data_IF_054279727120
#
_entry.id   IF_054279727120
#
_cell.length_a   1.000
_cell.length_b   1.000
_cell.length_c   1.000
_cell.angle_alpha   90.00
_cell.angle_beta   90.00
_cell.angle_gamma   90.00
#
_symmetry.space_group_name_H-M   'P 1'
#
loop_
_entity.id
_entity.type
_entity.pdbx_description
1 polymer ?
#
# COMPACT_ATOMS: atom_id res chain seq x y z
N UNK A 1 -22.36 -10.14 -10.83
CA UNK A 1 -21.82 -9.04 -10.42
C UNK A 1 -21.42 -9.01 -8.63
N UNK A 2 -20.24 -9.55 -8.38
CA UNK A 2 -19.54 -9.99 -7.27
C UNK A 2 -18.73 -8.93 -6.62
N UNK A 3 -19.18 -8.37 -5.71
CA UNK A 3 -18.15 -7.24 -5.42
C UNK A 3 -17.69 -7.91 -4.79
N UNK A 4 -15.76 -7.67 -5.15
CA UNK A 4 -14.62 -8.11 -4.09
C UNK A 4 -14.78 -7.02 -3.23
N UNK A 5 -14.65 -7.26 -2.31
CA UNK A 5 -14.31 -6.55 -1.13
C UNK A 5 -13.02 -6.78 -0.77
N UNK A 6 -12.43 -5.29 -1.85
CA UNK A 6 -11.07 -4.77 -1.56
C UNK A 6 -10.80 -4.42 0.15
N UNK A 7 -10.26 -4.87 0.48
CA UNK A 7 -9.76 -4.71 2.08
C UNK A 7 -8.74 -3.89 1.64
N UNK A 8 -9.02 -2.69 1.59
CA UNK A 8 -7.92 -1.09 1.44
C UNK A 8 -7.37 -0.93 3.05
N UNK A 9 -6.05 -1.47 2.64
CA UNK A 9 -5.47 -1.46 3.86
C UNK A 9 -5.24 -0.01 3.65
N UNK A 10 -5.18 1.33 4.27
CA UNK A 10 -5.12 2.83 4.52
C UNK A 10 -3.80 2.71 4.42
N UNK A 11 -2.71 2.74 3.48
CA UNK A 11 -1.49 3.10 3.59
C UNK A 11 -1.27 4.51 2.96
N UNK A 12 -0.42 5.52 3.91
CA UNK A 12 -0.53 6.35 3.35
C UNK A 12 0.87 6.77 2.64
N UNK A 13 1.20 7.88 1.98
CA UNK A 13 2.63 8.23 1.05
C UNK A 13 2.76 9.73 1.06
N UNK A 14 4.27 10.06 1.22
CA UNK A 14 4.85 11.50 1.39
C UNK A 14 5.46 11.38 -0.53
N UNK A 15 4.86 12.84 -1.34
CA UNK A 15 5.08 12.83 -2.68
C UNK A 15 6.39 14.09 -2.56
N UNK A 16 8.03 13.64 -2.82
CA UNK A 16 8.96 14.41 -3.05
C UNK A 16 8.75 14.64 -4.73
N UNK A 17 8.18 15.75 -4.52
CA UNK A 17 8.61 16.40 -5.80
C UNK A 17 9.07 17.56 -5.92
N UNK A 18 10.56 17.87 -6.08
CA UNK A 18 11.38 18.76 -6.66
C UNK A 18 12.60 17.93 -7.54
N UNK A 19 13.12 17.74 -8.38
CA UNK A 19 14.29 18.69 -9.39
C UNK A 19 13.66 17.88 -10.96
N UNK A 20 13.43 18.76 -11.66
CA UNK A 20 13.73 19.28 -13.05
C UNK A 20 14.69 20.51 -13.25
N UNK A 21 15.39 20.39 -14.10
CA UNK A 21 16.08 21.26 -14.99
C UNK A 21 18.38 20.85 -14.64
N UNK A 22 18.18 20.26 -15.32
CA UNK A 22 20.25 20.61 -15.67
C UNK A 22 20.71 20.41 -17.14
N UNK A 23 20.48 20.33 -18.13
CA UNK A 23 21.39 20.13 -19.27
C UNK A 23 22.41 21.10 -19.67
N UNK A 24 23.66 21.28 -19.52
CA UNK A 24 24.66 22.16 -19.78
C UNK A 24 25.46 22.55 -18.74
N UNK A 25 26.80 21.52 -18.12
CA UNK A 25 27.81 22.24 -18.61
C UNK A 25 29.19 21.03 -17.90
N UNK A 26 30.26 21.76 -18.04
CA UNK A 26 31.19 20.51 -17.83
C UNK A 26 32.11 20.13 -16.44
N UNK A 27 32.92 20.14 -15.97
CA UNK A 27 33.12 19.54 -15.01
C UNK A 27 32.83 19.70 -13.53
N UNK A 28 32.43 21.03 -13.00
CA UNK A 28 31.24 21.43 -12.29
C UNK A 28 29.97 20.36 -11.78
N UNK A 29 29.47 20.04 -13.15
CA UNK A 29 28.77 19.11 -13.38
C UNK A 29 28.75 18.07 -12.69
N UNK A 30 30.16 17.51 -12.66
CA UNK A 30 30.63 16.11 -11.83
C UNK A 30 31.21 16.27 -10.73
N UNK A 31 31.50 17.07 -10.31
CA UNK A 31 31.29 17.28 -8.92
C UNK A 31 29.68 17.50 -8.26
N UNK A 32 28.97 18.42 -8.82
CA UNK A 32 27.96 18.61 -8.72
C UNK A 32 26.94 16.17 -8.40
N UNK A 33 26.86 16.07 -9.44
CA UNK A 33 26.68 14.65 -9.68
C UNK A 33 27.41 13.68 -9.02
N UNK A 34 28.92 13.94 -8.54
CA UNK A 34 29.25 13.01 -7.00
C UNK A 34 28.47 13.80 -5.67
N UNK A 35 28.22 14.89 -5.73
CA UNK A 35 27.92 15.18 -4.46
C UNK A 35 26.26 14.68 -4.20
N UNK A 36 25.81 14.68 -5.44
CA UNK A 36 24.43 14.78 -5.10
C UNK A 36 24.26 12.85 -5.33
N UNK A 37 25.33 12.07 -5.79
CA UNK A 37 25.28 10.78 -5.75
C UNK A 37 25.94 9.99 -4.17
N UNK A 38 26.69 10.86 -3.64
CA UNK A 38 26.80 10.87 -2.20
C UNK A 38 25.29 11.42 -0.88
N UNK A 39 25.11 12.68 -1.53
CA UNK A 39 23.81 12.69 -0.61
C UNK A 39 22.34 11.73 -0.94
N UNK A 40 22.22 11.35 -1.93
CA UNK A 40 21.56 10.09 -2.12
C UNK A 40 22.02 9.07 -1.45
N UNK A 41 22.91 8.81 -1.28
CA UNK A 41 23.80 7.55 -0.31
C UNK A 41 23.40 7.79 1.05
N UNK A 42 22.84 9.02 1.58
CA UNK A 42 22.73 9.65 3.15
C UNK A 42 21.22 9.78 3.27
N UNK A 43 20.51 9.49 2.01
CA UNK A 43 19.19 9.81 2.81
C UNK A 43 18.83 8.21 3.64
N UNK A 44 17.95 8.90 4.88
CA UNK A 44 17.84 7.90 5.82
C UNK A 44 16.65 7.06 4.88
N UNK A 45 16.77 5.79 5.65
CA UNK A 45 16.08 4.54 4.97
C UNK A 45 14.55 4.33 5.27
N UNK A 46 14.65 4.76 6.97
CA UNK A 46 13.26 5.10 7.72
C UNK A 46 13.34 6.67 7.86
N UNK A 47 11.84 7.39 7.77
CA UNK A 47 11.93 8.74 8.48
C UNK A 47 10.11 8.41 9.51
N UNK A 48 10.42 9.15 10.53
CA UNK A 48 9.19 9.40 11.78
C UNK A 48 8.55 10.64 10.96
N UNK A 49 7.30 10.27 10.49
CA UNK A 49 6.67 11.19 9.94
C UNK A 49 5.14 11.61 10.74
N UNK A 50 4.48 12.08 11.47
CA UNK A 50 3.23 12.51 12.62
C UNK A 50 3.30 11.16 13.44
N UNK A 51 4.45 10.55 14.24
CA UNK A 51 4.33 9.11 14.80
C UNK A 51 4.03 8.05 14.06
N UNK A 52 4.30 8.00 12.90
CA UNK A 52 4.71 6.81 11.70
C UNK A 52 5.87 7.27 11.16
N UNK A 53 5.89 5.39 11.51
CA UNK A 53 7.68 5.29 10.96
C UNK A 53 7.36 4.50 9.17
N UNK A 54 7.82 5.73 8.48
CA UNK A 54 7.90 5.45 6.62
C UNK A 54 9.10 4.49 6.22
N UNK A 55 8.96 3.99 5.24
CA UNK A 55 10.52 3.43 4.19
C UNK A 55 10.26 3.71 3.04
N UNK A 56 12.10 3.76 2.92
CA UNK A 56 11.73 4.74 1.49
C UNK A 56 11.92 3.59 0.35
N UNK A 57 11.04 3.41 -0.27
CA UNK A 57 10.89 2.37 -1.64
C UNK A 57 11.70 3.31 -2.77
N UNK A 58 13.39 3.03 -2.89
CA UNK A 58 14.07 3.13 -4.14
C UNK A 58 13.42 3.52 -5.37
N UNK A 59 14.00 4.51 -6.33
CA UNK A 59 14.25 4.78 -7.99
C UNK A 59 13.94 3.56 -8.50
N UNK A 60 13.48 3.12 -9.42
CA UNK A 60 13.67 2.10 -10.45
C UNK A 60 12.55 1.24 -10.93
N UNK A 61 13.39 0.64 -12.02
CA UNK A 61 12.33 -0.41 -12.52
C UNK A 61 12.23 -1.86 -11.80
N UNK A 62 10.26 -1.56 -12.47
CA UNK A 62 9.93 -3.64 -11.58
C UNK A 62 9.07 -4.00 -12.60
N UNK A 63 8.96 -4.85 -12.17
CA UNK A 63 8.46 -6.18 -13.04
C UNK A 63 6.85 -6.26 -12.31
N UNK A 64 5.91 -5.12 -13.28
CA UNK A 64 4.39 -5.05 -12.52
C UNK A 64 3.33 -6.29 -13.34
N UNK A 65 2.65 -6.86 -12.58
CA UNK A 65 1.46 -7.87 -13.12
C UNK A 65 2.68 -9.16 -13.27
N UNK A 66 1.24 -9.56 -14.00
CA UNK A 66 2.17 -11.39 -13.67
C UNK A 66 1.67 -11.64 -15.30
N UNK A 67 2.96 -12.67 -15.62
CA UNK A 67 2.94 -13.79 -17.01
C UNK A 67 1.58 -14.12 -17.16
N UNK A 68 1.42 -14.52 -18.25
CA UNK A 68 0.21 -16.01 -18.45
C UNK A 68 0.35 -17.32 -18.02
N UNK A 69 1.71 -17.36 -18.02
CA UNK A 69 2.56 -18.56 -16.47
C UNK A 69 2.57 -18.67 -15.43
N UNK A 70 2.21 -17.45 -15.02
CA UNK A 70 2.24 -16.90 -13.87
C UNK A 70 0.53 -17.19 -13.34
N UNK A 71 -0.13 -16.53 -14.11
CA UNK A 71 -1.76 -17.01 -13.93
C UNK A 71 -2.55 -17.78 -13.74
N UNK A 72 -1.73 -18.68 -14.45
CA UNK A 72 -1.47 -20.32 -14.27
C UNK A 72 -1.48 -21.17 -13.22
N UNK A 73 -0.02 -20.70 -12.68
CA UNK A 73 0.58 -20.81 -11.05
C UNK A 73 -0.44 -20.67 -10.27
N UNK A 74 -0.79 -19.28 -10.30
CA UNK A 74 -1.68 -18.56 -9.23
C UNK A 74 -3.09 -19.83 -9.54
N UNK A 75 -3.60 -19.92 -10.75
CA UNK A 75 -4.66 -20.75 -10.68
C UNK A 75 -4.88 -21.83 -10.00
N UNK A 76 -3.69 -22.54 -10.02
CA UNK A 76 -3.38 -23.75 -9.36
C UNK A 76 -3.60 -23.95 -7.94
N UNK A 77 -2.87 -22.38 -7.62
CA UNK A 77 -2.69 -22.22 -6.03
C UNK A 77 -3.83 -21.92 -5.39
N UNK A 78 -4.85 -21.32 -6.03
CA UNK A 78 -6.43 -21.00 -5.84
C UNK A 78 -7.37 -21.85 -5.25
N UNK A 79 -7.17 -22.69 -6.30
CA UNK A 79 -8.04 -23.94 -6.90
C UNK A 79 -7.59 -25.21 -5.24
N UNK A 80 -6.92 -24.82 -4.50
CA UNK A 80 -6.58 -25.73 -3.19
C UNK A 80 -7.23 -25.05 -2.03
N UNK A 81 -7.56 -24.19 -1.88
CA UNK A 81 -8.68 -23.32 -1.55
C UNK A 81 -9.99 -23.39 -1.80
N UNK A 82 -10.27 -22.87 -3.01
CA UNK A 82 -11.83 -22.47 -3.49
C UNK A 82 -11.42 -22.94 -4.86
N UNK A 83 -12.30 -23.96 -4.86
CA UNK A 83 -12.49 -24.91 -6.53
C UNK A 83 -13.30 -23.85 -7.79
N UNK A 84 -13.99 -23.16 -6.98
CA UNK A 84 -14.68 -21.67 -8.17
C UNK A 84 -13.86 -20.97 -8.64
N UNK A 85 -12.50 -21.07 -8.35
CA UNK A 85 -11.13 -20.12 -8.74
C UNK A 85 -11.08 -20.28 -10.52
N UNK A 86 -11.58 -19.25 -11.28
CA UNK A 86 -11.21 -19.32 -12.81
C UNK A 86 -9.95 -18.61 -13.21
N UNK A 87 -9.22 -18.81 -14.21
CA UNK A 87 -8.24 -18.09 -14.83
C UNK A 87 -7.90 -16.52 -15.28
N UNK A 88 -10.24 -16.29 -15.52
CA UNK A 88 -9.53 -14.88 -15.79
C UNK A 88 -9.89 -13.79 -14.81
N UNK A 89 -10.00 -14.48 -13.05
CA UNK A 89 -9.72 -13.73 -12.00
C UNK A 89 -8.27 -13.03 -11.42
N UNK A 90 -8.06 -13.59 -12.69
CA UNK A 90 -6.33 -13.21 -12.73
C UNK A 90 -5.96 -12.03 -14.24
N UNK A 91 -7.16 -11.55 -15.04
CA UNK A 91 -6.66 -10.90 -16.37
C UNK A 91 -6.68 -9.52 -16.09
N UNK A 92 -7.00 -9.20 -14.73
CA UNK A 92 -6.38 -7.54 -14.35
C UNK A 92 -4.55 -7.42 -14.29
N UNK A 93 -4.10 -8.90 -13.87
CA UNK A 93 -2.73 -8.88 -13.88
C UNK A 93 -1.92 -9.10 -14.97
N UNK A 94 -2.37 -9.24 -16.39
CA UNK A 94 -1.92 -10.04 -17.36
C UNK A 94 -2.13 -8.17 -18.41
N UNK A 95 -0.80 -8.30 -19.44
CA UNK A 95 0.04 -8.64 -19.22
C UNK A 95 0.89 -7.83 -17.91
N UNK A 96 2.54 -8.87 -17.72
CA UNK A 96 3.56 -8.28 -17.49
C UNK A 96 3.95 -7.31 -17.86
N UNK A 97 4.51 -6.10 -17.15
CA UNK A 97 5.12 -5.20 -17.43
C UNK A 97 6.43 -4.94 -17.45
N UNK A 98 7.31 -3.95 -17.60
CA UNK A 98 8.66 -3.34 -16.43
C UNK A 98 7.82 -1.44 -16.78
N UNK A 99 7.83 -1.29 -15.25
CA UNK A 99 7.64 0.41 -15.20
C UNK A 99 8.41 0.80 -14.07
N UNK A 100 9.24 1.98 -14.44
CA UNK A 100 9.88 2.78 -13.82
C UNK A 100 9.42 3.85 -12.55
N UNK A 101 9.90 3.28 -11.66
CA UNK A 101 8.84 4.58 -10.62
C UNK A 101 10.49 5.76 -9.86
N UNK A 102 10.04 6.42 -9.96
CA UNK A 102 10.83 7.48 -8.82
C UNK A 102 10.43 6.95 -7.28
N UNK A 103 11.73 7.06 -6.51
CA UNK A 103 11.79 7.15 -5.48
C UNK A 103 10.44 7.63 -4.01
N UNK A 104 9.90 6.91 -3.61
CA UNK A 104 9.24 7.38 -2.77
C UNK A 104 8.76 6.91 -1.21
N UNK A 105 8.18 7.24 -0.47
CA UNK A 105 8.20 6.80 1.21
C UNK A 105 6.53 6.20 1.11
N UNK A 106 6.51 5.40 1.88
CA UNK A 106 5.55 4.24 2.63
C UNK A 106 5.20 3.94 3.98
N UNK A 107 4.30 4.23 4.47
CA UNK A 107 4.10 3.54 6.10
C UNK A 107 4.29 2.31 5.90
N UNK A 108 4.91 2.10 6.93
CA UNK A 108 5.43 0.68 7.48
C UNK A 108 4.08 -0.27 8.10
N UNK A 109 3.18 0.77 8.73
CA UNK A 109 2.31 -0.32 9.28
C UNK A 109 0.98 0.46 8.81
N UNK A 110 0.07 -0.56 8.60
CA UNK A 110 -1.37 0.25 8.37
C UNK A 110 -1.75 0.80 9.44
N UNK A 111 -3.03 1.52 9.24
CA UNK A 111 -3.48 2.71 9.55
C UNK A 111 -4.61 1.89 10.89
N UNK A 112 -3.64 2.01 12.18
CA UNK A 112 -4.47 1.66 12.99
C UNK A 112 -6.11 2.66 13.17
N UNK A 113 -6.88 1.50 14.21
CA UNK A 113 -8.16 2.29 14.80
C UNK A 113 -8.19 3.23 15.83
N UNK A 114 -6.62 3.27 16.11
CA UNK A 114 -6.35 4.97 17.09
C UNK A 114 -6.14 6.01 16.34
N UNK A 115 -5.55 5.45 15.05
CA UNK A 115 -4.86 6.77 14.22
C UNK A 115 -6.03 7.05 13.45
N UNK A 116 -7.08 6.10 12.80
CA UNK A 116 -7.91 6.77 12.53
C UNK A 116 -9.24 7.36 13.27
N UNK A 117 -9.77 7.04 14.37
CA UNK A 117 -10.28 7.86 15.44
C UNK A 117 -9.93 9.23 15.77
N UNK A 118 -8.38 9.63 15.73
CA UNK A 118 -7.57 10.67 15.72
C UNK A 118 -8.32 11.56 14.60
N UNK A 119 -8.14 11.21 13.49
CA UNK A 119 -8.50 11.53 12.24
C UNK A 119 -10.60 11.96 12.12
N UNK A 120 -10.83 10.93 12.88
CA UNK A 120 -12.60 11.11 12.81
C UNK A 120 -13.00 12.10 13.97
N UNK A 121 -12.13 12.31 15.12
CA UNK A 121 -12.05 13.57 16.02
C UNK A 121 -11.65 14.59 15.86
N UNK A 122 -10.85 15.35 15.13
CA UNK A 122 -10.24 16.29 14.43
C UNK A 122 -11.14 16.69 13.21
N UNK A 123 -11.55 15.85 12.60
CA UNK A 123 -12.64 16.69 11.26
C UNK A 123 -13.82 16.44 11.22
N UNK A 124 -14.69 15.66 12.20
CA UNK A 124 -15.93 14.95 11.86
C UNK A 124 -16.47 13.90 10.97
N UNK A 125 -15.13 13.39 10.36
CA UNK A 125 -15.29 12.14 9.82
C UNK A 125 -16.02 11.35 9.86
N UNK A 126 -16.77 10.63 9.02
CA UNK A 126 -17.78 9.06 9.45
C UNK A 126 -16.54 8.12 10.09
N UNK A 127 -17.46 7.27 11.21
CA UNK A 127 -16.49 6.39 11.57
C UNK A 127 -16.39 5.35 10.83
N UNK A 128 -15.51 4.48 11.37
CA UNK A 128 -15.30 2.55 10.61
C UNK A 128 -16.36 1.58 10.61
N UNK A 129 -17.65 2.23 9.60
CA UNK A 129 -18.80 1.65 9.73
C UNK A 129 -19.24 0.82 7.98
N UNK A 130 -19.65 -0.23 8.01
CA UNK A 130 -20.18 -0.85 6.95
C UNK A 130 -21.44 -0.34 6.69
N UNK A 131 -21.51 0.86 5.84
CA UNK A 131 -22.79 1.68 5.72
C UNK A 131 -23.95 0.84 4.31
N UNK A 132 -23.01 -0.85 4.08
CA UNK A 132 -23.89 -1.41 3.05
C UNK A 132 -24.78 -2.39 4.17
N UNK A 133 -24.54 -2.39 4.90
CA UNK A 133 -24.89 -3.47 5.67
C UNK A 133 -26.18 -3.20 6.83
N UNK A 134 -27.30 -4.11 6.12
CA UNK A 134 -28.63 -3.93 6.97
C UNK A 134 -28.95 -4.69 7.78
N UNK A 135 -28.37 -5.76 7.95
CA UNK A 135 -28.59 -7.00 8.77
C UNK A 135 -27.95 -6.95 10.17
N UNK A 136 -28.78 -7.72 11.22
CA UNK A 136 -27.90 -8.11 12.70
C UNK A 136 -26.37 -8.93 12.33
N UNK A 137 -26.29 -10.13 11.58
CA UNK A 137 -25.38 -10.34 10.81
C UNK A 137 -24.36 -9.47 10.43
N UNK A 138 -24.28 -8.51 9.71
CA UNK A 138 -22.98 -7.27 9.79
C UNK A 138 -23.13 -6.40 11.00
N UNK A 139 -23.78 -5.95 12.23
CA UNK A 139 -23.82 -5.57 12.98
C UNK A 139 -22.53 -6.40 14.22
N UNK A 140 -22.73 -7.52 14.49
CA UNK A 140 -21.52 -8.79 14.54
C UNK A 140 -20.13 -8.32 14.12
N UNK A 141 -19.94 -8.01 12.98
CA UNK A 141 -18.89 -7.60 11.91
C UNK A 141 -18.20 -6.24 12.88
N UNK A 142 -19.20 -5.14 12.80
CA UNK A 142 -19.39 -4.05 13.16
C UNK A 142 -18.18 -3.44 14.57
N UNK A 143 -16.77 -3.40 14.29
CA UNK A 143 -16.23 -2.83 15.93
C UNK A 143 -16.34 -2.26 16.16
N UNK A 144 -17.07 -0.89 15.24
CA UNK A 144 -16.97 0.38 15.96
C UNK A 144 -18.31 0.84 16.21
N UNK A 145 -18.47 1.73 17.61
CA UNK A 145 -19.97 1.87 17.97
C UNK A 145 -19.93 3.31 18.58
N UNK A 146 -20.13 3.85 16.76
CA UNK A 146 -19.96 5.80 17.06
C UNK A 146 -18.25 5.83 16.94
N UNK A 147 -17.86 6.47 18.02
CA UNK A 147 -16.20 7.21 18.39
C UNK A 147 -15.54 5.78 19.09
N UNK A 148 -16.27 4.86 19.62
CA UNK A 148 -15.85 3.86 20.06
C UNK A 148 -15.24 2.83 19.86
N UNK A 149 -14.42 1.92 19.87
CA UNK A 149 -14.18 0.54 19.56
C UNK A 149 -13.36 -0.38 20.76
N UNK A 150 -13.63 -1.57 20.98
CA UNK A 150 -13.04 -2.33 21.75
C UNK A 150 -11.49 -2.10 22.15
N UNK A 151 -10.70 -1.70 23.21
CA UNK A 151 -9.55 -1.69 23.44
C UNK A 151 -8.84 -2.71 23.01
N UNK A 152 -9.04 -4.33 22.70
CA UNK A 152 -8.34 -5.12 22.27
C UNK A 152 -7.69 -4.60 20.36
N UNK A 153 -8.51 -4.01 20.00
CA UNK A 153 -8.65 -3.83 18.27
C UNK A 153 -7.55 -2.30 18.35
N UNK A 154 -7.13 -1.40 18.93
CA UNK A 154 -6.45 -0.08 19.20
C UNK A 154 -5.56 -0.17 18.15
N UNK A 155 -4.41 -1.25 18.71
CA UNK A 155 -3.71 -0.78 17.36
C UNK A 155 -3.35 -2.06 16.07
N UNK A 156 -4.61 -2.36 15.89
CA UNK A 156 -5.17 -3.35 14.58
C UNK A 156 -5.43 -2.68 14.09
N UNK A 157 -5.64 -3.05 12.06
CA UNK A 157 -5.65 -2.44 11.33
C UNK A 157 -7.21 -1.86 11.15
N UNK A 158 -7.52 -0.15 10.91
CA UNK A 158 -8.87 0.01 10.83
C UNK A 158 -9.25 -0.49 9.96
N UNK A 159 -10.53 -1.39 9.55
CA UNK A 159 -11.56 -1.84 8.75
C UNK A 159 -12.93 -1.17 8.35
N UNK A 160 -13.80 -1.80 7.24
CA UNK A 160 -15.17 -0.79 7.39
C UNK A 160 -14.96 0.61 6.91
N UNK A 161 -13.68 0.80 5.79
CA UNK A 161 -13.59 2.31 5.40
C UNK A 161 -13.55 2.19 3.89
N UNK A 162 -14.18 2.78 3.27
CA UNK A 162 -13.87 2.90 1.84
C UNK A 162 -12.41 3.96 0.82
N UNK A 163 -12.52 3.72 -0.15
CA UNK A 163 -11.73 3.89 -0.36
C UNK A 163 -11.63 5.78 -0.41
N UNK A 164 -12.46 6.50 -0.26
CA UNK A 164 -12.71 7.84 0.05
C UNK A 164 -12.49 8.03 1.23
N UNK A 165 -12.91 7.27 2.65
CA UNK A 165 -12.22 7.53 3.71
C UNK A 165 -10.57 7.16 3.71
N UNK A 166 -10.13 6.63 3.54
CA UNK A 166 -8.78 6.09 3.11
C UNK A 166 -8.03 7.43 2.49
N UNK A 167 -8.67 7.78 1.72
CA UNK A 167 -7.75 9.21 0.51
C UNK A 167 -7.80 10.30 1.39
N UNK A 168 -9.30 10.56 2.34
CA UNK A 168 -9.36 11.72 3.29
C UNK A 168 -8.55 11.55 4.74
N UNK A 169 -8.51 10.77 5.07
CA UNK A 169 -7.43 10.14 5.96
C UNK A 169 -5.93 10.54 5.41
N UNK A 170 -5.51 9.93 4.79
CA UNK A 170 -4.22 10.62 4.03
C UNK A 170 -3.91 11.72 3.75
N UNK A 171 -4.53 12.05 2.96
CA UNK A 171 -5.15 13.79 2.67
C UNK A 171 -4.83 14.67 4.23
N UNK A 172 -5.77 14.26 5.12
CA UNK A 172 -5.54 14.85 6.53
C UNK A 172 -3.87 15.05 7.39
N UNK A 173 -3.19 13.98 7.19
CA UNK A 173 -2.31 13.83 7.34
C UNK A 173 -0.87 14.14 6.25
N UNK A 174 -1.29 15.04 5.57
CA UNK A 174 -0.73 15.40 4.23
C UNK A 174 0.13 14.68 3.57
N UNK A 175 -0.19 13.44 3.19
CA UNK A 175 -0.05 11.91 2.42
C UNK A 175 -1.04 11.80 1.44
N UNK A 176 -1.04 10.79 0.61
CA UNK A 176 -1.65 10.04 -0.43
C UNK A 176 -2.10 8.96 -0.42
N UNK A 177 -2.69 8.22 -0.77
CA UNK A 177 -3.13 6.79 -1.12
C UNK A 177 -1.67 6.57 -2.15
N UNK A 178 -1.14 5.00 -2.16
CA UNK A 178 -0.59 4.75 -3.06
C UNK A 178 -1.02 5.00 -4.52
N UNK A 179 0.03 4.48 -5.50
CA UNK A 179 -0.85 4.19 -6.71
C UNK A 179 -0.88 2.46 -6.75
N UNK A 180 -1.47 1.96 -7.52
CA UNK A 180 -1.49 0.39 -7.74
C UNK A 180 0.15 -0.07 -7.87
N UNK A 181 0.67 0.56 -9.21
CA UNK A 181 2.27 0.40 -9.24
C UNK A 181 3.07 0.38 -8.18
N UNK A 182 2.88 1.77 -6.93
CA UNK A 182 3.73 1.82 -6.15
C UNK A 182 3.37 0.69 -4.86
N UNK A 183 2.03 0.13 -4.50
CA UNK A 183 2.05 -0.60 -4.02
C UNK A 183 2.88 -1.98 -4.12
N UNK A 184 1.99 -1.97 -5.61
CA UNK A 184 3.17 -3.61 -5.70
C UNK A 184 4.90 -3.93 -5.79
N UNK A 185 4.77 -2.58 -6.58
CA UNK A 185 6.66 -2.58 -6.22
C UNK A 185 7.13 -2.89 -4.90
N UNK A 186 6.48 -2.26 -3.86
CA UNK A 186 6.73 -1.95 -2.50
C UNK A 186 6.33 -3.31 -1.69
N UNK A 187 5.39 -4.38 -2.06
CA UNK A 187 5.05 -5.85 -1.81
C UNK A 187 5.66 -6.73 -2.45
N UNK A 188 6.12 -6.41 -3.80
CA UNK A 188 6.61 -7.61 -4.83
C UNK A 188 8.42 -7.63 -5.23
N UNK A 189 8.89 -6.25 -4.38
CA UNK A 189 10.17 -5.92 -4.97
C UNK A 189 10.57 -5.99 -6.19
N UNK A 190 11.76 -5.07 -6.63
CA UNK A 190 11.99 -5.07 -8.56
C UNK A 190 11.80 -6.41 -8.81
N UNK A 191 12.22 -7.32 -8.81
CA UNK A 191 11.93 -9.15 -9.17
C UNK A 191 10.73 -9.57 -9.57
N UNK A 192 9.49 -8.31 -9.14
CA UNK A 192 8.19 -9.28 -8.74
C UNK A 192 7.94 -10.53 -8.41
N UNK A 193 8.36 -10.43 -6.85
CA UNK A 193 8.18 -11.91 -6.29
C UNK A 193 7.05 -12.21 -6.07
N UNK A 194 6.57 -13.49 -5.72
CA UNK A 194 5.10 -14.32 -5.83
C UNK A 194 4.55 -13.45 -4.66
N UNK A 195 5.79 -13.19 -3.44
CA UNK A 195 5.09 -13.00 -1.99
C UNK A 195 6.28 -12.09 -1.62
N UNK A 196 6.38 -10.85 -0.07
CA UNK A 196 7.28 -9.89 -0.29
C UNK A 196 8.24 -10.86 0.36
N UNK A 197 7.87 -11.74 1.12
CA UNK A 197 9.44 -12.51 1.29
C UNK A 197 9.98 -13.76 -0.14
N UNK A 198 9.62 -13.26 -0.53
CA UNK A 198 9.92 -13.94 -2.00
C UNK A 198 9.06 -15.38 -2.43
N UNK A 199 9.37 -16.72 -2.68
CA UNK A 199 9.00 -17.42 -3.04
C UNK A 199 8.97 -18.82 -2.49
N UNK A 200 8.68 -18.42 -0.89
CA UNK A 200 8.16 -19.11 0.00
C UNK A 200 7.26 -19.43 0.53
N UNK A 201 6.44 -20.97 0.96
CA UNK A 201 5.16 -20.85 1.34
C UNK A 201 4.79 -19.96 2.18
N UNK A 202 3.26 -19.29 2.28
CA UNK A 202 2.62 -18.63 2.87
C UNK A 202 2.35 -18.72 4.74
N UNK A 203 2.42 -20.57 4.76
CA UNK A 203 2.57 -21.11 6.26
C UNK A 203 3.05 -20.10 7.22
N UNK A 204 2.37 -19.93 8.11
CA UNK A 204 3.17 -19.31 9.67
C UNK A 204 3.92 -17.51 9.10
N UNK A 205 3.78 -17.26 7.61
CA UNK A 205 4.14 -15.89 7.62
C UNK A 205 3.11 -14.79 6.82
N UNK A 206 1.89 -15.20 6.72
CA UNK A 206 1.23 -13.88 7.30
C UNK A 206 -0.50 -14.14 8.15
N UNK A 207 -0.76 -13.57 8.33
CA UNK A 207 -2.49 -13.80 9.50
C UNK A 207 -3.39 -13.77 8.93
#
# INVERSE_FOLDING_TARGET
MTDRLLFFLAICFFSATSVVFAMHAGEEHKEELLGNLQQARAEPLFVQSDNLLMIRIPAGTFKMGSSFVENKRHLKGCRKYDKSCELWWFNDEYPDRLIFLDSYWLDIYEVTNEKYLEFVLATGHRFALDQTCETDKCRDGNLWQGASFPPRIKHQPVTQVSWHDADAFCRWRGKRLPSEAEWEKAARGPSGNLYPWGYGSPKNRAT
#
